data_IF_487325206672
#
_entry.id   IF_487325206672
#
_cell.length_a   1.000
_cell.length_b   1.000
_cell.length_c   1.000
_cell.angle_alpha   90.00
_cell.angle_beta   90.00
_cell.angle_gamma   90.00
#
_symmetry.space_group_name_H-M   'P 1'
#
loop_
_entity.id
_entity.type
_entity.pdbx_description
1 polymer ?
#
# COMPACT_ATOMS: atom_id res chain seq x y z
N UNK A 1 4.82 9.75 -16.35
CA UNK A 1 3.18 9.56 -15.97
C UNK A 1 2.54 10.82 -15.11
N UNK A 2 1.53 10.93 -14.47
CA UNK A 2 1.10 12.37 -13.80
C UNK A 2 1.62 12.67 -12.72
N UNK A 3 1.96 12.06 -11.64
CA UNK A 3 2.73 11.38 -10.70
C UNK A 3 3.74 12.51 -10.62
N UNK A 4 4.89 12.08 -11.66
CA UNK A 4 6.16 12.54 -12.06
C UNK A 4 5.99 13.69 -12.40
N UNK A 5 5.00 14.09 -13.42
CA UNK A 5 5.01 15.76 -14.12
C UNK A 5 4.80 16.70 -12.39
N UNK A 6 3.70 16.31 -11.77
CA UNK A 6 3.23 16.80 -10.48
C UNK A 6 4.51 17.26 -10.13
N UNK A 7 5.44 16.11 -9.68
CA UNK A 7 6.54 16.04 -8.92
C UNK A 7 7.39 16.81 -8.98
N UNK A 8 7.46 17.25 -10.35
CA UNK A 8 8.28 18.19 -10.91
C UNK A 8 8.10 19.49 -11.27
N UNK A 9 6.49 19.80 -10.85
CA UNK A 9 6.03 21.38 -10.88
C UNK A 9 6.70 22.24 -10.20
N UNK A 10 6.87 23.11 -10.34
CA UNK A 10 7.00 24.48 -9.47
C UNK A 10 6.50 25.68 -9.93
N UNK A 11 6.87 26.94 -9.11
CA UNK A 11 6.27 28.03 -8.88
C UNK A 11 6.26 28.30 -9.99
N UNK A 12 7.15 28.81 -10.74
CA UNK A 12 7.11 29.04 -12.46
C UNK A 12 6.19 27.94 -13.29
N UNK A 13 5.92 27.13 -12.88
CA UNK A 13 5.06 26.25 -14.22
C UNK A 13 3.32 26.56 -13.63
N UNK A 14 2.64 26.74 -14.97
CA UNK A 14 1.24 27.03 -14.87
C UNK A 14 0.27 25.75 -13.96
N UNK A 15 -0.24 26.86 -13.44
CA UNK A 15 -1.65 26.31 -12.58
C UNK A 15 -2.64 25.44 -13.08
N UNK A 16 -2.67 25.66 -14.58
CA UNK A 16 -3.22 24.52 -15.36
C UNK A 16 -2.86 23.22 -15.32
N UNK A 17 -1.00 22.76 -15.66
CA UNK A 17 -0.72 21.97 -15.57
C UNK A 17 -0.67 20.77 -14.54
N UNK A 18 -0.83 21.84 -13.12
CA UNK A 18 -1.01 21.20 -11.77
C UNK A 18 -2.47 20.28 -11.80
N UNK A 19 -3.42 21.39 -12.26
CA UNK A 19 -4.91 20.80 -11.92
C UNK A 19 -4.75 19.78 -13.31
N UNK A 20 -4.39 19.53 -14.64
CA UNK A 20 -4.18 18.37 -15.02
C UNK A 20 -3.86 17.15 -14.44
N UNK A 21 -2.91 17.47 -13.99
CA UNK A 21 -1.91 16.22 -13.23
C UNK A 21 -2.89 15.58 -12.20
N UNK A 22 -3.31 16.44 -11.66
CA UNK A 22 -4.20 16.13 -10.18
C UNK A 22 -5.33 15.77 -10.71
N UNK A 23 -5.92 15.96 -11.68
CA UNK A 23 -7.40 15.49 -12.27
C UNK A 23 -7.14 14.48 -12.60
N UNK A 24 -5.63 13.91 -13.23
CA UNK A 24 -5.68 12.18 -14.09
C UNK A 24 -5.20 11.73 -12.94
N UNK A 25 -4.57 12.30 -11.88
CA UNK A 25 -5.05 11.18 -10.60
C UNK A 25 -6.08 10.52 -9.82
N UNK A 26 -7.17 11.65 -9.28
CA UNK A 26 -8.62 11.24 -9.27
C UNK A 26 -8.77 10.67 -10.09
N UNK A 27 -8.86 11.23 -11.68
CA UNK A 27 -9.57 9.99 -12.60
C UNK A 27 -9.08 8.47 -12.36
N UNK A 28 -7.71 8.60 -12.58
CA UNK A 28 -6.98 7.17 -12.31
C UNK A 28 -7.13 6.38 -11.10
N UNK A 29 -7.36 6.97 -9.98
CA UNK A 29 -7.57 6.12 -8.66
C UNK A 29 -9.16 6.16 -8.37
N UNK A 30 -10.48 6.65 -9.18
CA UNK A 30 -11.43 6.64 -9.18
C UNK A 30 -12.00 5.27 -9.78
N UNK A 31 -11.34 5.29 -10.84
CA UNK A 31 -10.76 3.90 -11.59
C UNK A 31 -10.26 2.71 -10.90
N UNK A 32 -9.89 2.96 -10.44
CA UNK A 32 -8.95 1.78 -9.20
C UNK A 32 -9.56 1.55 -8.14
N UNK A 33 -10.52 2.33 -7.84
CA UNK A 33 -11.46 1.94 -6.52
C UNK A 33 -12.74 1.05 -7.28
N UNK A 34 -13.19 1.56 -8.58
CA UNK A 34 -14.42 1.12 -9.37
C UNK A 34 -14.01 -0.12 -9.31
N UNK A 35 -12.54 -0.79 -10.03
CA UNK A 35 -11.43 -2.46 -10.04
C UNK A 35 -11.68 -2.99 -9.05
N UNK A 36 -11.64 -2.50 -7.69
CA UNK A 36 -11.37 -2.66 -6.85
C UNK A 36 -12.40 -3.59 -5.64
N UNK A 37 -13.96 -2.79 -5.97
CA UNK A 37 -14.96 -3.01 -5.41
C UNK A 37 -15.44 -4.25 -6.32
N UNK A 38 -14.72 -4.83 -7.15
CA UNK A 38 -15.00 -6.02 -8.26
C UNK A 38 -14.65 -7.31 -7.65
N UNK A 39 -13.29 -6.95 -6.76
CA UNK A 39 -12.86 -8.10 -5.92
C UNK A 39 -13.83 -9.34 -5.54
N UNK A 40 -14.89 -9.06 -4.78
CA UNK A 40 -16.14 -10.52 -4.72
C UNK A 40 -16.83 -11.06 -5.21
N UNK A 41 -16.90 -10.29 -6.74
CA UNK A 41 -17.00 -10.91 -7.93
C UNK A 41 -16.67 -12.40 -8.59
N UNK A 42 -15.48 -12.66 -7.93
CA UNK A 42 -13.87 -13.42 -8.24
C UNK A 42 -13.26 -13.99 -7.37
N UNK A 43 -13.43 -13.21 -6.26
CA UNK A 43 -12.50 -13.83 -4.94
C UNK A 43 -13.65 -14.10 -3.53
N UNK A 44 -13.53 -15.35 -3.37
CA UNK A 44 -14.74 -15.92 -2.47
C UNK A 44 -13.56 -15.76 -1.37
N UNK A 45 -14.14 -14.97 0.18
CA UNK A 45 -12.80 -14.77 1.45
C UNK A 45 -12.72 -16.40 1.98
N UNK A 46 -13.90 -17.05 1.81
CA UNK A 46 -13.12 -18.86 2.31
C UNK A 46 -11.83 -18.97 1.77
N UNK A 47 -12.74 -19.31 0.02
CA UNK A 47 -11.37 -20.05 -0.97
C UNK A 47 -10.34 -19.22 -0.73
N UNK A 48 -10.37 -17.61 -0.35
CA UNK A 48 -9.00 -17.10 -0.82
C UNK A 48 -8.11 -16.95 0.87
N UNK A 49 -8.54 -17.40 1.75
CA UNK A 49 -8.36 -17.46 3.24
C UNK A 49 -7.52 -18.67 3.94
N UNK A 50 -8.06 -19.49 3.13
CA UNK A 50 -8.46 -20.98 3.68
C UNK A 50 -7.49 -21.43 2.42
N UNK A 51 -7.21 -21.35 1.20
CA UNK A 51 -6.86 -22.04 0.07
C UNK A 51 -5.78 -21.44 -0.84
N UNK A 52 -5.78 -20.04 -1.01
CA UNK A 52 -4.78 -19.39 -1.59
C UNK A 52 -3.71 -19.05 -0.61
N UNK A 53 -4.02 -17.99 0.33
CA UNK A 53 -3.23 -17.59 1.46
C UNK A 53 -2.32 -18.40 1.95
N UNK A 54 -1.98 -20.02 2.61
CA UNK A 54 -1.40 -20.54 2.97
C UNK A 54 0.21 -20.58 1.68
N UNK A 55 0.17 -20.29 0.78
CA UNK A 55 0.84 -20.74 -0.41
C UNK A 55 1.60 -19.07 -0.79
N UNK A 56 1.26 -18.48 -0.07
CA UNK A 56 1.54 -17.06 -0.30
C UNK A 56 2.38 -16.62 0.95
N UNK A 57 2.21 -17.13 2.38
CA UNK A 57 3.07 -16.51 3.75
C UNK A 57 4.45 -17.31 2.88
N UNK A 58 5.77 -16.65 3.60
CA UNK A 58 7.05 -16.39 3.46
C UNK A 58 7.52 -17.45 4.53
N UNK A 59 9.13 -16.94 4.66
CA UNK A 59 9.76 -17.96 5.58
C UNK A 59 10.18 -17.55 7.24
N UNK A 60 9.84 -15.88 7.05
CA UNK A 60 10.19 -15.20 7.88
C UNK A 60 8.79 -14.89 9.16
N UNK A 61 9.56 -15.16 9.98
CA UNK A 61 8.01 -15.31 10.99
C UNK A 61 6.75 -15.87 10.45
N UNK A 62 7.03 -17.05 10.02
CA UNK A 62 6.23 -18.44 9.61
C UNK A 62 6.21 -19.86 10.60
N UNK A 63 5.08 -19.80 11.71
CA UNK A 63 5.59 -20.83 12.83
C UNK A 63 6.05 -22.26 12.35
N UNK A 64 5.08 -22.52 10.60
CA UNK A 64 5.69 -23.56 10.28
C UNK A 64 7.29 -23.99 9.26
N UNK A 65 7.77 -22.86 9.81
CA UNK A 65 9.30 -22.87 9.56
C UNK A 65 10.12 -21.42 10.24
N UNK A 66 10.18 -22.25 11.80
CA UNK A 66 10.46 -21.84 12.53
C UNK A 66 12.06 -21.04 12.63
N UNK A 67 13.19 -22.07 12.09
CA UNK A 67 14.42 -22.29 11.52
C UNK A 67 14.63 -21.30 10.06
N UNK A 68 13.71 -20.87 9.58
CA UNK A 68 14.01 -20.18 7.92
C UNK A 68 14.01 -21.57 6.93
N UNK A 69 14.52 -21.41 6.10
CA UNK A 69 14.55 -22.19 4.52
C UNK A 69 15.47 -22.13 4.02
N UNK A 70 16.51 -23.09 3.60
CA UNK A 70 17.89 -23.46 3.53
C UNK A 70 17.64 -23.33 2.06
N UNK A 71 18.28 -22.80 0.96
CA UNK A 71 18.14 -22.68 -0.39
C UNK A 71 19.35 -23.27 -0.57
N UNK A 72 19.20 -24.68 -1.35
CA UNK A 72 20.39 -25.52 -1.76
C UNK A 72 21.56 -24.53 -2.53
N UNK A 73 22.59 -24.78 -2.52
CA UNK A 73 23.98 -24.54 -3.53
C UNK A 73 23.91 -22.58 -3.00
N UNK A 74 23.27 -22.23 -2.04
CA UNK A 74 22.82 -20.68 -2.25
C UNK A 74 23.16 -20.19 -0.86
N UNK A 75 23.19 -18.62 -0.63
CA UNK A 75 23.15 -18.36 0.37
C UNK A 75 24.23 -18.75 1.59
N UNK A 76 25.22 -19.22 1.17
CA UNK A 76 26.78 -20.28 2.05
C UNK A 76 25.81 -21.55 2.96
N UNK A 77 24.47 -21.88 2.76
CA UNK A 77 23.89 -22.85 3.05
C UNK A 77 23.17 -22.35 4.65
N UNK A 78 22.98 -21.42 4.52
CA UNK A 78 22.65 -20.69 6.08
C UNK A 78 20.85 -20.60 5.57
N UNK A 79 20.16 -20.27 6.76
CA UNK A 79 18.44 -20.21 6.49
C UNK A 79 17.89 -18.79 6.37
N UNK A 80 17.71 -18.69 5.58
CA UNK A 80 16.89 -17.04 4.99
C UNK A 80 15.14 -17.20 5.95
N UNK A 81 15.50 -15.57 5.62
CA UNK A 81 13.93 -15.76 6.28
C UNK A 81 13.31 -14.38 5.65
N UNK A 82 12.47 -14.62 4.45
CA UNK A 82 12.10 -13.48 3.64
C UNK A 82 10.51 -13.90 3.95
N UNK A 83 10.33 -12.80 3.88
CA UNK A 83 8.49 -11.95 3.60
C UNK A 83 7.63 -12.56 3.13
N UNK A 84 6.40 -12.83 3.37
CA UNK A 84 5.45 -13.39 2.79
C UNK A 84 5.17 -12.38 1.34
N UNK A 85 4.18 -12.75 0.75
CA UNK A 85 3.59 -11.10 0.18
C UNK A 85 3.08 -10.76 0.82
N UNK A 86 2.74 -9.02 0.25
CA UNK A 86 1.42 -7.98 1.20
C UNK A 86 1.30 -6.68 -0.01
N UNK A 87 0.08 -6.61 0.12
CA UNK A 87 0.07 -5.46 -0.28
C UNK A 87 0.38 -4.20 -0.36
N UNK A 88 1.47 -4.14 0.65
CA UNK A 88 2.55 -3.03 0.60
C UNK A 88 3.69 -2.87 -0.61
N UNK A 89 4.14 -4.07 -0.85
CA UNK A 89 4.90 -4.34 -1.65
C UNK A 89 4.74 -3.73 -3.29
N UNK A 90 3.64 -3.30 -3.56
CA UNK A 90 2.85 -2.54 -4.16
C UNK A 90 3.71 -0.95 -4.39
N UNK A 91 4.30 -0.54 -5.82
CA UNK A 91 4.79 0.84 -5.65
C UNK A 91 3.58 2.05 -5.77
N UNK A 92 2.54 1.78 -5.87
CA UNK A 92 1.39 2.51 -6.93
C UNK A 92 0.96 3.57 -5.55
N UNK A 93 0.48 2.99 -4.43
CA UNK A 93 0.59 3.81 -3.28
C UNK A 93 1.41 4.80 -2.67
N UNK A 94 2.62 4.23 -2.41
CA UNK A 94 3.74 5.29 -1.68
C UNK A 94 3.98 5.66 -3.65
N UNK A 95 3.94 5.70 -4.64
CA UNK A 95 4.42 6.78 -5.37
C UNK A 95 3.27 7.74 -5.29
N UNK A 96 1.87 7.78 -4.71
CA UNK A 96 0.86 8.89 -4.88
C UNK A 96 1.30 9.70 -3.79
N UNK A 97 1.71 8.61 -2.62
CA UNK A 97 1.83 9.34 -1.47
C UNK A 97 3.30 10.19 -1.41
N UNK A 98 3.92 10.30 -2.02
CA UNK A 98 5.44 11.10 -2.30
C UNK A 98 4.89 12.15 -3.35
N UNK A 99 4.32 11.48 -4.36
CA UNK A 99 3.89 13.03 -5.39
C UNK A 99 2.75 13.82 -4.96
N UNK A 100 1.85 13.44 -3.78
CA UNK A 100 1.05 14.19 -3.14
C UNK A 100 1.32 14.83 -1.89
N UNK A 101 2.91 14.51 -1.24
CA UNK A 101 3.18 14.81 0.07
C UNK A 101 2.24 14.33 0.95
N UNK A 102 1.78 13.11 0.82
CA UNK A 102 0.94 12.74 2.17
C UNK A 102 1.61 12.12 3.25
N UNK A 103 2.20 12.23 4.26
CA UNK A 103 3.07 11.97 5.15
C UNK A 103 2.44 10.72 6.42
N UNK A 104 3.73 10.13 6.96
CA UNK A 104 3.20 9.05 7.58
C UNK A 104 3.98 9.15 8.92
N UNK A 105 3.40 8.89 10.35
CA UNK A 105 4.12 9.21 11.46
C UNK A 105 4.96 8.22 11.49
N UNK A 106 6.11 8.60 12.19
CA UNK A 106 7.63 7.81 11.93
C UNK A 106 7.71 7.02 13.27
N UNK A 107 6.76 5.74 12.85
CA UNK A 107 6.63 4.71 13.99
C UNK A 107 6.88 3.27 13.27
N UNK A 108 6.80 2.28 14.19
CA UNK A 108 6.68 0.79 13.67
C UNK A 108 6.80 0.49 12.68
N UNK A 109 4.92 0.94 12.12
CA UNK A 109 4.88 1.32 10.82
C UNK A 109 5.98 1.51 9.79
N UNK A 110 6.65 2.33 9.86
CA UNK A 110 7.19 2.97 9.13
C UNK A 110 8.04 2.43 8.75
N UNK A 111 8.95 2.04 9.82
CA UNK A 111 10.37 0.88 9.41
C UNK A 111 9.48 -0.79 8.98
N UNK A 112 8.55 -1.33 9.09
CA UNK A 112 7.86 -2.23 8.10
C UNK A 112 7.49 -2.17 6.69
N UNK A 113 7.25 -0.60 6.43
CA UNK A 113 6.92 -0.32 4.89
C UNK A 113 8.28 -0.64 4.44
N UNK A 114 9.07 0.42 5.31
CA UNK A 114 10.64 0.65 4.51
C UNK A 114 10.94 -0.71 4.29
N UNK A 115 10.94 -1.77 5.04
CA UNK A 115 11.16 -3.17 5.07
C UNK A 115 10.64 -3.69 3.61
N UNK A 116 9.11 -3.12 3.42
CA UNK A 116 8.64 -3.58 1.85
C UNK A 116 9.44 -3.12 1.34
N UNK A 117 9.66 -2.01 0.85
CA UNK A 117 10.49 -1.31 -0.16
C UNK A 117 11.18 -2.16 -1.22
N UNK A 118 12.39 -2.55 -0.11
CA UNK A 118 13.20 -4.05 -0.55
C UNK A 118 12.63 -4.90 -1.40
N UNK A 119 11.45 -5.38 -1.64
CA UNK A 119 10.49 -6.36 -2.38
C UNK A 119 10.34 -5.68 -3.65
N UNK A 120 10.44 -4.54 -3.71
CA UNK A 120 10.47 -3.29 -5.01
C UNK A 120 11.26 -3.78 -5.78
N UNK A 121 11.20 -3.69 -7.11
CA UNK A 121 12.03 -3.79 -8.09
C UNK A 121 12.97 -2.13 -8.00
N UNK A 122 14.30 -2.25 -8.45
CA UNK A 122 14.96 -1.13 -7.86
C UNK A 122 14.70 0.56 -8.78
N UNK A 123 14.27 -0.05 -9.93
CA UNK A 123 13.23 1.37 -10.61
C UNK A 123 12.09 1.85 -10.06
N UNK A 124 11.15 0.87 -9.11
CA UNK A 124 10.31 1.88 -8.83
C UNK A 124 10.48 2.22 -7.23
N UNK A 125 11.54 1.72 -6.60
CA UNK A 125 11.80 2.21 -5.22
C UNK A 125 12.50 3.73 -5.59
N UNK A 126 13.42 3.69 -6.77
CA UNK A 126 13.89 5.15 -7.27
C UNK A 126 13.28 6.14 -7.32
N UNK A 127 12.26 5.41 -7.96
CA UNK A 127 11.37 6.20 -8.45
C UNK A 127 10.18 7.13 -7.79
N UNK A 128 9.97 6.49 -6.57
CA UNK A 128 9.10 6.19 -5.30
C UNK A 128 10.24 7.78 -4.40
N UNK A 129 11.34 7.87 -4.45
CA UNK A 129 12.42 8.36 -3.69
C UNK A 129 12.47 9.60 -5.05
N UNK A 130 12.28 9.73 -6.18
CA UNK A 130 12.46 11.13 -6.82
C UNK A 130 11.41 11.46 -6.43
N UNK A 131 9.79 10.95 -6.58
CA UNK A 131 8.82 11.59 -6.03
C UNK A 131 8.75 12.81 -4.71
N UNK A 132 8.90 11.54 -3.46
CA UNK A 132 9.36 12.40 -2.46
C UNK A 132 10.18 13.69 -2.28
N UNK A 133 11.33 13.37 -3.29
CA UNK A 133 11.88 14.07 -2.86
C UNK A 133 11.88 15.64 -3.70
N UNK A 134 11.66 15.31 -5.02
CA UNK A 134 11.22 16.44 -5.52
C UNK A 134 9.82 17.45 -5.84
N UNK A 135 8.94 16.88 -5.26
CA UNK A 135 7.44 17.34 -5.07
C UNK A 135 6.92 18.49 -4.31
N UNK A 136 6.41 19.86 -4.70
CA UNK A 136 6.14 20.49 -4.23
C UNK A 136 4.73 20.95 -3.93
N UNK A 137 3.93 20.29 -4.42
CA UNK A 137 2.64 19.56 -4.61
C UNK A 137 1.99 20.77 -3.66
N UNK A 138 2.38 20.47 -2.36
CA UNK A 138 1.42 21.16 -0.96
C UNK A 138 1.57 23.16 -1.36
N UNK A 139 2.37 23.42 -1.87
CA UNK A 139 2.88 24.53 -1.53
C UNK A 139 2.40 25.05 -3.17
N UNK A 140 2.21 24.49 -4.25
CA UNK A 140 1.61 24.82 -5.55
C UNK A 140 0.24 25.29 -5.09
N UNK A 141 -0.39 24.23 -4.73
CA UNK A 141 -2.08 24.62 -4.22
C UNK A 141 -2.48 25.24 -3.38
N UNK A 142 -1.40 26.08 -2.41
CA UNK A 142 -2.11 27.12 -1.55
C UNK A 142 -2.67 28.36 -1.42
N UNK A 143 -2.55 28.80 -2.89
CA UNK A 143 -2.67 30.05 -3.35
C UNK A 143 -3.70 29.77 -4.78
N UNK A 144 -4.52 28.66 -4.64
CA UNK A 144 -5.35 28.46 -5.80
C UNK A 144 -6.15 27.13 -5.45
N UNK A 145 -8.01 28.05 -4.43
CA UNK A 145 -8.91 27.25 -4.60
C UNK A 145 -9.16 25.82 -5.52
N UNK A 146 -9.02 26.09 -7.07
CA UNK A 146 -9.19 24.91 -7.52
C UNK A 146 -8.40 23.90 -7.82
N UNK A 147 -6.97 24.21 -7.90
CA UNK A 147 -6.42 22.99 -7.42
C UNK A 147 -6.19 22.75 -5.63
N UNK A 148 -6.68 23.44 -5.03
CA UNK A 148 -6.75 22.52 -3.97
C UNK A 148 -8.16 21.89 -3.74
N UNK A 149 -8.96 21.97 -4.49
CA UNK A 149 -10.13 21.38 -4.01
C UNK A 149 -10.05 19.67 -4.98
N UNK A 150 -9.03 19.77 -6.16
CA UNK A 150 -9.21 18.74 -7.24
C UNK A 150 -7.52 17.98 -6.41
N UNK A 151 -6.79 18.54 -5.57
CA UNK A 151 -6.10 18.06 -4.74
C UNK A 151 -6.64 17.12 -3.65
N UNK A 152 -7.75 17.72 -2.39
CA UNK A 152 -9.05 16.90 -2.08
C UNK A 152 -9.45 15.83 -2.56
N UNK A 153 -9.64 15.66 -3.74
CA UNK A 153 -10.20 14.69 -4.23
C UNK A 153 -9.41 13.71 -4.84
N UNK A 154 -7.93 13.92 -5.03
CA UNK A 154 -7.14 12.61 -4.91
C UNK A 154 -6.97 12.02 -3.78
N UNK A 155 -7.22 13.27 -2.40
CA UNK A 155 -6.82 12.41 -1.10
C UNK A 155 -8.00 11.27 -0.93
N UNK A 156 -9.10 12.09 -1.13
CA UNK A 156 -10.77 11.19 -0.85
C UNK A 156 -10.33 9.88 -1.48
N UNK A 157 -10.11 10.02 -2.71
CA UNK A 157 -10.32 8.20 -3.61
C UNK A 157 -8.77 7.55 -3.39
N UNK A 158 -7.67 8.05 -2.53
CA UNK A 158 -6.59 7.27 -2.06
C UNK A 158 -7.41 6.99 -0.61
N UNK A 159 -8.05 7.53 0.02
CA UNK A 159 -8.53 7.38 1.57
C UNK A 159 -9.83 6.55 1.19
N UNK A 160 -10.55 6.65 0.24
CA UNK A 160 -11.34 5.53 -0.30
C UNK A 160 -10.82 4.08 -0.39
N UNK A 161 -9.85 4.42 -0.95
CA UNK A 161 -9.27 2.83 -1.56
C UNK A 161 -8.57 2.16 -0.06
N UNK A 162 -7.89 3.27 0.85
CA UNK A 162 -7.49 2.87 2.40
C UNK A 162 -9.21 2.31 2.87
N UNK A 163 -10.00 2.60 2.96
CA UNK A 163 -11.17 2.45 3.54
C UNK A 163 -11.98 0.93 2.89
N UNK A 164 -11.61 1.12 1.94
CA UNK A 164 -12.29 -0.16 1.30
C UNK A 164 -11.09 -1.24 1.66
N UNK A 165 -9.69 -1.39 1.60
CA UNK A 165 -9.01 -2.05 1.74
C UNK A 165 -8.82 -2.48 3.41
N UNK A 166 -9.23 -1.28 4.34
CA UNK A 166 -9.54 -2.15 5.73
C UNK A 166 -10.61 -3.11 6.06
N UNK A 167 -11.62 -2.53 5.23
CA UNK A 167 -12.60 -3.64 4.78
C UNK A 167 -12.71 -5.37 4.35
N UNK A 168 -12.00 -5.34 3.58
CA UNK A 168 -11.49 -6.49 2.76
C UNK A 168 -10.39 -6.89 3.94
N UNK A 169 -9.57 -6.05 4.60
CA UNK A 169 -8.24 -6.69 5.52
C UNK A 169 -9.91 -7.58 6.39
N UNK A 170 -10.71 -6.88 7.12
CA UNK A 170 -11.65 -7.32 8.22
C UNK A 170 -12.45 -8.53 7.81
N UNK A 171 -12.79 -8.89 6.36
CA UNK A 171 -14.02 -9.78 5.69
C UNK A 171 -12.74 -10.79 5.45
N UNK A 172 -12.15 -10.67 4.51
CA UNK A 172 -11.44 -11.88 3.95
C UNK A 172 -10.00 -12.54 5.04
N UNK A 173 -9.43 -11.71 6.09
CA UNK A 173 -8.54 -12.26 7.23
C UNK A 173 -9.42 -12.63 8.53
N UNK A 174 -9.72 -10.89 8.71
CA UNK A 174 -10.13 -11.19 10.69
C UNK A 174 -10.99 -12.37 10.55
N UNK A 175 -12.27 -12.47 9.78
CA UNK A 175 -13.64 -12.89 9.74
C UNK A 175 -13.61 -14.33 9.57
N UNK A 176 -12.28 -14.58 8.47
CA UNK A 176 -12.35 -16.03 8.35
C UNK A 176 -11.11 -16.87 9.53
N UNK A 177 -10.19 -15.78 10.40
CA UNK A 177 -9.32 -16.48 10.77
C UNK A 177 -10.53 -17.23 12.47
N UNK A 178 -11.57 -16.47 12.60
CA UNK A 178 -12.51 -17.07 13.76
C UNK A 178 -13.24 -18.26 13.23
N UNK A 179 -13.08 -18.19 12.01
CA UNK A 179 -13.93 -19.85 11.68
C UNK A 179 -12.84 -20.91 12.37
N UNK A 180 -13.46 -22.10 12.45
CA UNK A 180 -12.52 -23.08 12.84
C UNK A 180 -12.91 -24.19 11.55
N UNK A 181 -11.50 -24.54 11.04
CA UNK A 181 -11.14 -25.16 9.94
C UNK A 181 -10.81 -26.08 10.02
N UNK A 182 -10.78 -27.75 9.68
CA UNK A 182 -10.07 -28.95 9.45
C UNK A 182 -8.98 -29.24 8.94
N UNK A 183 -8.55 -28.11 7.56
CA UNK A 183 -6.94 -27.76 7.52
C UNK A 183 -6.26 -27.33 8.52
N UNK A 184 -5.40 -27.21 8.81
CA UNK A 184 -4.18 -26.93 9.54
C UNK A 184 -4.04 -25.01 9.03
N UNK A 185 -3.62 -24.61 9.84
CA UNK A 185 -3.23 -23.13 9.81
C UNK A 185 -2.67 -22.87 7.87
N UNK A 186 -1.47 -23.74 7.74
CA UNK A 186 -0.32 -23.76 6.51
C UNK A 186 0.04 -22.32 6.89
N UNK A 187 0.78 -22.05 7.97
CA UNK A 187 1.55 -20.76 8.09
C UNK A 187 0.22 -19.27 8.58
N UNK A 188 -1.10 -19.44 8.37
CA UNK A 188 -1.94 -18.45 8.10
C UNK A 188 -2.47 -17.86 9.91
N UNK A 189 -1.58 -17.01 10.69
CA UNK A 189 -1.85 -16.21 11.92
C UNK A 189 -2.85 -15.52 11.78
N UNK A 190 -3.47 -14.93 12.65
CA UNK A 190 -4.34 -13.37 13.07
C UNK A 190 -3.41 -12.51 11.95
N UNK A 191 -2.58 -12.72 12.02
CA UNK A 191 -1.26 -11.36 11.89
C UNK A 191 -1.26 -11.28 10.28
N UNK A 192 -0.79 -10.40 9.41
CA UNK A 192 -0.68 -10.19 8.20
C UNK A 192 0.17 -11.63 7.68
N UNK A 193 0.30 -11.60 6.34
CA UNK A 193 1.03 -12.66 5.45
C UNK A 193 2.57 -12.17 5.65
N UNK A 194 2.80 -10.81 6.23
CA UNK A 194 4.10 -10.05 6.91
C UNK A 194 4.52 -10.19 7.85
N UNK A 195 3.19 -10.90 8.79
CA UNK A 195 3.40 -10.67 10.38
C UNK A 195 2.77 -9.73 10.54
N UNK A 196 2.74 -8.51 10.44
CA UNK A 196 1.98 -7.36 11.03
C UNK A 196 0.45 -7.63 12.02
N UNK A 197 0.36 -6.13 12.79
CA UNK A 197 -1.01 -6.27 13.53
C UNK A 197 -1.80 -5.65 12.19
N UNK A 198 -1.94 -5.87 10.79
CA UNK A 198 -2.76 -5.03 9.74
C UNK A 198 -3.31 -3.96 10.15
N UNK A 199 -4.56 -4.61 10.79
CA UNK A 199 -5.71 -3.97 10.90
C UNK A 199 -5.93 -2.60 11.44
N UNK A 200 -5.04 -2.25 12.42
CA UNK A 200 -4.48 -0.81 13.32
C UNK A 200 -3.66 -0.02 12.24
N UNK A 201 -2.76 -0.52 11.50
CA UNK A 201 -1.90 0.20 10.34
C UNK A 201 -2.62 0.95 9.20
N UNK A 202 -3.66 -0.40 8.91
CA UNK A 202 -4.90 -0.01 7.51
C UNK A 202 -5.24 1.19 7.65
N UNK A 203 -6.06 1.00 8.89
CA UNK A 203 -6.84 2.33 9.83
C UNK A 203 -6.06 3.73 9.88
N UNK A 204 -5.01 3.62 10.76
CA UNK A 204 -4.06 4.74 10.71
C UNK A 204 -3.80 5.24 9.22
N UNK A 205 -3.43 4.80 8.25
CA UNK A 205 -3.08 5.31 7.04
C UNK A 205 -4.22 5.97 6.43
N UNK A 206 -5.18 5.68 6.60
CA UNK A 206 -6.43 6.13 5.99
C UNK A 206 -7.15 6.89 7.00
N UNK A 207 -7.06 7.22 8.03
CA UNK A 207 -7.21 8.47 8.92
C UNK A 207 -5.76 9.94 8.98
N UNK A 208 -4.44 9.35 8.70
CA UNK A 208 -3.80 10.04 8.25
C UNK A 208 -3.78 10.72 6.57
N UNK A 209 -4.41 9.70 6.01
CA UNK A 209 -4.93 10.73 4.49
C UNK A 209 -5.53 11.54 4.69
N UNK A 210 -7.15 11.45 5.57
CA UNK A 210 -7.87 12.06 5.69
C UNK A 210 -7.83 13.64 6.61
N UNK A 211 -6.95 13.48 7.69
CA UNK A 211 -6.41 14.81 8.54
C UNK A 211 -5.48 15.48 7.38
N UNK A 212 -5.12 15.21 6.27
CA UNK A 212 -4.00 15.63 5.65
C UNK A 212 -5.02 16.79 3.78
N UNK A 213 -6.32 16.50 4.42
CA UNK A 213 -7.06 17.28 3.50
C UNK A 213 -6.77 18.60 3.54
N UNK A 214 -7.10 19.71 2.78
CA UNK A 214 -7.03 21.14 3.30
C UNK A 214 -7.99 22.36 2.46
#
# INVERSE_FOLDING_TARGET
NAAQIISHLNSSSGQADLATGLSAIRDSMNRVNQIFRRMPEKCDPYIYYHRVRPFIFGTKDNPDLPNGLIYEGEFNEEPQYFRGETGAQSSIIPSLDGALQIEHTNDNLRHYLNEMRDYMPKPHRDFITELENTSQVRNLIKDSKDCSDIYNACLEEIRAFRALHLEYAGTYIHKQSQIENPFGRGGSTITGTGGTPFMNYLKKHRDETENQKV
#
